data_IF_762496974106
#
_entry.id   IF_762496974106
#
_cell.length_a   1.000
_cell.length_b   1.000
_cell.length_c   1.000
_cell.angle_alpha   90.00
_cell.angle_beta   90.00
_cell.angle_gamma   90.00
#
_symmetry.space_group_name_H-M   'P 1'
#
loop_
_entity.id
_entity.type
_entity.pdbx_description
1 polymer ?
#
# COMPACT_ATOMS: atom_id res chain seq x y z
N UNK A 1 9.40 -0.29 -29.35
CA UNK A 1 8.32 -0.82 -30.62
C UNK A 1 6.76 -0.18 -29.21
N UNK A 2 6.09 0.76 -29.98
CA UNK A 2 4.60 0.53 -29.76
C UNK A 2 3.94 -0.72 -29.72
N UNK A 3 2.59 -0.61 -28.56
CA UNK A 3 2.39 -1.60 -28.85
C UNK A 3 1.07 -2.18 -30.14
N UNK A 4 0.81 -0.41 -30.70
CA UNK A 4 -0.16 -0.70 -31.97
C UNK A 4 1.16 -0.64 -33.38
N UNK A 5 2.37 -0.11 -32.95
CA UNK A 5 3.22 -1.05 -33.73
C UNK A 5 3.39 -2.06 -33.72
N UNK A 6 3.41 -3.15 -32.84
CA UNK A 6 3.68 -3.98 -32.99
C UNK A 6 2.70 -5.15 -33.33
N UNK A 7 1.52 -4.82 -32.98
CA UNK A 7 -0.12 -5.14 -33.59
C UNK A 7 0.06 -5.35 -34.91
N UNK A 8 0.23 -3.92 -35.58
CA UNK A 8 0.44 -3.73 -37.48
C UNK A 8 1.71 -4.55 -37.40
N UNK A 9 3.07 -4.60 -37.36
CA UNK A 9 3.93 -5.58 -37.75
C UNK A 9 3.27 -7.05 -37.77
N UNK A 10 2.88 -7.98 -36.89
CA UNK A 10 2.35 -8.69 -36.44
C UNK A 10 0.82 -9.33 -37.55
N UNK A 11 0.11 -8.15 -37.84
CA UNK A 11 -0.56 -8.19 -38.89
C UNK A 11 0.07 -8.46 -40.67
N UNK A 12 0.99 -7.43 -40.86
CA UNK A 12 1.88 -7.54 -41.78
C UNK A 12 2.47 -8.68 -42.30
N UNK A 13 3.20 -9.58 -41.04
CA UNK A 13 3.74 -10.60 -41.07
C UNK A 13 3.01 -11.94 -41.85
N UNK A 14 1.77 -12.11 -41.02
CA UNK A 14 0.94 -12.68 -41.05
C UNK A 14 0.65 -12.76 -42.21
N UNK A 15 -0.18 -12.08 -42.92
CA UNK A 15 -0.35 -11.86 -44.58
C UNK A 15 0.85 -11.86 -45.51
N UNK A 16 2.15 -11.70 -45.11
CA UNK A 16 3.36 -12.24 -46.41
C UNK A 16 3.25 -13.96 -46.11
N UNK A 17 2.70 -14.29 -44.62
CA UNK A 17 2.85 -16.18 -44.10
C UNK A 17 1.65 -16.58 -45.08
N UNK A 18 0.29 -16.13 -44.93
CA UNK A 18 -0.47 -15.98 -45.95
C UNK A 18 0.02 -16.06 -47.32
N UNK A 19 0.09 -15.53 -48.33
CA UNK A 19 1.11 -15.45 -49.35
C UNK A 19 1.98 -16.25 -49.91
N UNK A 20 2.51 -16.57 -49.02
CA UNK A 20 3.78 -18.03 -49.08
C UNK A 20 2.72 -18.97 -48.58
N UNK A 21 1.85 -19.42 -48.71
CA UNK A 21 1.45 -20.72 -48.14
C UNK A 21 1.21 -21.49 -46.76
N UNK A 22 1.65 -20.20 -46.10
CA UNK A 22 2.41 -20.54 -44.44
C UNK A 22 1.06 -20.11 -43.54
N UNK A 23 0.00 -20.85 -43.47
CA UNK A 23 -1.26 -20.48 -43.11
C UNK A 23 -1.03 -20.91 -41.38
N UNK A 24 -0.30 -21.78 -40.80
CA UNK A 24 -0.13 -22.13 -39.73
C UNK A 24 0.69 -21.00 -38.82
N UNK A 25 1.89 -21.23 -39.38
CA UNK A 25 2.45 -19.57 -38.94
C UNK A 25 1.50 -18.38 -39.06
N UNK A 26 0.78 -17.76 -39.85
CA UNK A 26 -0.02 -16.90 -40.16
C UNK A 26 -1.06 -16.82 -38.64
N UNK A 27 -1.40 -17.84 -38.30
CA UNK A 27 -2.67 -18.32 -37.15
C UNK A 27 -1.92 -17.74 -36.52
N UNK A 28 -0.44 -18.48 -36.42
CA UNK A 28 -0.09 -18.20 -34.24
C UNK A 28 0.72 -16.44 -34.67
N UNK A 29 0.61 -15.89 -35.34
CA UNK A 29 0.97 -14.77 -35.63
C UNK A 29 -0.47 -13.78 -35.56
N UNK A 30 -1.23 -14.17 -35.77
CA UNK A 30 -2.17 -13.32 -35.40
C UNK A 30 -3.10 -13.85 -33.92
N UNK A 31 -2.58 -14.97 -33.15
CA UNK A 31 -3.20 -14.92 -32.05
C UNK A 31 -1.87 -14.05 -31.23
N UNK A 32 -0.63 -13.73 -31.45
CA UNK A 32 0.28 -12.89 -31.33
C UNK A 32 -0.26 -11.62 -31.00
N UNK A 33 -0.61 -11.20 -32.35
CA UNK A 33 -1.62 -10.08 -32.49
C UNK A 33 -2.93 -10.03 -31.38
N UNK A 34 -3.63 -10.46 -31.08
CA UNK A 34 -5.00 -10.75 -30.51
C UNK A 34 -4.09 -10.37 -28.73
N UNK A 35 -2.68 -10.80 -28.05
CA UNK A 35 -2.77 -10.97 -27.10
C UNK A 35 -2.25 -9.22 -27.15
N UNK A 36 -1.29 -8.97 -27.93
CA UNK A 36 -0.78 -7.09 -27.61
C UNK A 36 -2.05 -6.52 -28.12
N UNK A 37 -3.13 -6.41 -28.89
CA UNK A 37 -4.85 -5.61 -28.32
C UNK A 37 -5.17 -5.82 -26.99
N UNK A 38 -5.33 -6.90 -26.44
CA UNK A 38 -5.73 -7.22 -25.12
C UNK A 38 -5.05 -6.70 -24.20
N UNK A 39 -3.49 -6.19 -24.68
CA UNK A 39 -2.91 -5.56 -23.62
C UNK A 39 -2.72 -4.22 -24.00
N UNK A 40 -2.88 -3.79 -25.03
CA UNK A 40 -3.35 -2.06 -25.41
C UNK A 40 -4.56 -1.75 -24.80
N UNK A 41 -5.73 -2.38 -25.03
CA UNK A 41 -6.92 -2.66 -24.41
C UNK A 41 -6.78 -1.99 -23.12
N UNK A 42 -6.02 -3.06 -21.73
CA UNK A 42 -5.86 -3.04 -20.50
C UNK A 42 -5.19 -1.55 -20.30
N UNK A 43 -4.10 -0.84 -21.30
CA UNK A 43 -3.55 0.41 -21.41
C UNK A 43 -4.29 1.36 -21.78
N UNK A 44 -5.42 1.24 -22.40
CA UNK A 44 -6.48 2.35 -22.81
C UNK A 44 -7.45 2.84 -21.19
N UNK A 45 -7.57 1.42 -20.96
CA UNK A 45 -8.64 1.57 -19.58
C UNK A 45 -7.87 2.22 -18.22
N UNK A 46 -6.54 1.71 -18.47
CA UNK A 46 -5.96 2.34 -17.04
C UNK A 46 -5.33 3.85 -17.40
N UNK A 47 -5.57 4.19 -18.76
CA UNK A 47 -5.39 5.46 -18.87
C UNK A 47 -6.42 6.44 -18.81
N UNK A 48 -7.32 5.57 -19.09
CA UNK A 48 -9.00 6.40 -18.81
C UNK A 48 -9.28 7.15 -16.86
N UNK A 49 -8.74 5.70 -16.75
CA UNK A 49 -8.96 5.73 -14.56
C UNK A 49 -7.63 6.85 -14.26
N UNK A 50 -6.38 7.35 -14.77
CA UNK A 50 -5.64 8.06 -14.68
C UNK A 50 -6.18 9.49 -14.54
N UNK A 51 -6.56 9.79 -15.84
CA UNK A 51 -7.50 10.79 -16.60
C UNK A 51 -8.46 11.30 -15.57
N UNK A 52 -9.30 10.22 -15.51
CA UNK A 52 -10.35 10.73 -14.03
C UNK A 52 -10.04 10.94 -12.64
N UNK A 53 -8.60 9.77 -12.09
CA UNK A 53 -8.16 10.47 -10.67
C UNK A 53 -7.45 11.84 -10.86
N UNK A 54 -6.84 12.41 -12.25
CA UNK A 54 -6.03 13.74 -12.44
C UNK A 54 -7.71 14.59 -12.31
N UNK A 55 -8.61 14.57 -12.71
CA UNK A 55 -9.71 15.07 -13.03
C UNK A 55 -10.34 15.30 -10.97
N UNK A 56 -10.55 14.50 -10.40
CA UNK A 56 -10.82 14.62 -9.17
C UNK A 56 -9.62 15.01 -8.26
N UNK A 57 -8.51 15.12 -8.31
CA UNK A 57 -7.28 15.66 -7.92
C UNK A 57 -7.24 17.09 -8.28
N UNK A 58 -7.34 17.70 -9.29
CA UNK A 58 -7.90 19.23 -9.61
C UNK A 58 -9.18 19.34 -9.35
N UNK A 59 -9.98 18.86 -8.79
CA UNK A 59 -11.12 19.77 -7.91
C UNK A 59 -10.90 19.36 -6.31
N UNK A 60 -10.36 18.54 -6.00
CA UNK A 60 -9.93 18.57 -4.24
C UNK A 60 -8.93 19.89 -4.12
N UNK A 61 -8.36 20.01 -4.73
CA UNK A 61 -6.86 21.34 -5.15
C UNK A 61 -7.51 22.27 -5.46
N UNK A 62 -8.75 22.31 -6.36
CA UNK A 62 -9.76 23.82 -6.16
C UNK A 62 -10.11 23.92 -5.21
N UNK A 63 -11.01 23.16 -4.50
CA UNK A 63 -11.77 22.98 -3.30
C UNK A 63 -10.71 23.84 -2.14
N UNK A 64 -9.23 22.62 -1.89
CA UNK A 64 -8.48 23.24 -0.64
C UNK A 64 -8.25 24.84 -1.07
N UNK A 65 -7.55 24.89 -2.09
CA UNK A 65 -7.30 26.61 -2.70
C UNK A 65 -8.61 27.33 -2.06
N UNK A 66 -9.63 27.66 -2.59
CA UNK A 66 -10.97 28.16 -1.74
C UNK A 66 -10.78 28.15 -0.48
N UNK A 67 -10.71 27.16 -0.07
CA UNK A 67 -11.16 27.48 1.75
C UNK A 67 -9.94 28.23 2.43
N UNK A 68 -8.59 27.96 1.49
CA UNK A 68 -7.14 28.83 2.29
C UNK A 68 -7.79 30.34 2.22
N UNK A 69 -7.62 30.49 0.88
CA UNK A 69 -8.51 31.88 0.65
C UNK A 69 -9.62 32.37 1.03
N UNK A 70 -10.47 31.74 1.87
CA UNK A 70 -11.79 32.41 2.47
C UNK A 70 -11.33 32.36 4.60
N UNK A 71 -10.16 31.47 4.96
CA UNK A 71 -9.59 31.68 5.89
C UNK A 71 -8.81 32.49 6.38
N UNK A 72 -7.85 32.61 4.94
CA UNK A 72 -6.78 33.92 4.78
C UNK A 72 -7.30 35.00 5.28
N UNK A 73 -9.13 35.37 4.55
CA UNK A 73 -9.76 36.47 4.31
C UNK A 73 -10.84 36.52 5.33
N UNK A 74 -10.67 35.75 6.64
CA UNK A 74 -11.04 35.83 7.87
C UNK A 74 -10.38 36.29 8.62
N UNK A 75 -9.14 35.35 8.73
CA UNK A 75 -7.63 36.17 9.60
C UNK A 75 -7.90 37.54 9.12
N UNK A 76 -7.41 37.97 8.17
CA UNK A 76 -7.28 39.60 7.51
C UNK A 76 -8.18 40.60 8.34
N UNK A 77 -9.74 40.10 8.27
CA UNK A 77 -10.69 40.61 9.04
C UNK A 77 -10.85 40.31 10.31
N UNK A 78 -10.30 39.76 11.39
CA UNK A 78 -9.84 39.80 12.58
C UNK A 78 -9.22 40.67 13.39
N UNK A 79 -8.29 41.39 12.58
CA UNK A 79 -7.27 42.79 12.88
C UNK A 79 -8.41 43.71 12.65
N UNK A 80 -9.81 44.06 12.82
CA UNK A 80 -10.37 45.39 11.93
C UNK A 80 -10.87 46.08 12.95
N UNK A 81 -10.41 45.94 14.30
CA UNK A 81 -11.02 47.25 15.53
C UNK A 81 -10.09 47.41 16.77
N UNK A 82 -8.96 47.36 17.01
CA UNK A 82 -7.57 48.05 17.90
C UNK A 82 -6.69 48.30 17.00
N UNK A 83 -6.48 49.40 17.92
CA UNK A 83 -5.50 50.44 17.32
C UNK A 83 -4.12 50.15 17.43
N UNK A 84 -3.09 49.91 16.29
CA UNK A 84 -1.73 49.08 16.65
C UNK A 84 -0.79 49.73 17.09
N UNK A 85 -0.82 49.10 18.93
CA UNK A 85 0.42 49.60 19.66
C UNK A 85 1.64 49.30 19.15
N UNK A 86 2.98 50.17 19.01
CA UNK A 86 3.57 49.86 18.67
C UNK A 86 4.45 48.56 18.81
N UNK A 87 4.87 48.25 18.06
CA UNK A 87 5.97 47.04 18.33
C UNK A 87 7.56 47.18 18.27
N UNK A 88 8.03 47.61 19.93
CA UNK A 88 9.46 47.83 20.03
C UNK A 88 10.57 46.37 19.94
N UNK A 89 10.92 45.65 19.30
CA UNK A 89 11.79 44.77 18.66
C UNK A 89 12.93 45.20 19.91
N UNK A 90 13.15 44.86 20.94
CA UNK A 90 13.91 44.78 22.01
C UNK A 90 15.21 43.66 21.98
N UNK A 91 16.46 43.61 21.03
CA UNK A 91 17.19 42.61 20.90
C UNK A 91 17.89 42.08 22.39
N UNK A 92 18.06 40.36 22.54
CA UNK A 92 17.77 40.11 23.72
C UNK A 92 19.80 40.39 23.97
N UNK A 93 20.04 40.91 25.30
CA UNK A 93 21.51 41.00 26.00
C UNK A 93 21.68 39.64 26.53
N UNK A 94 22.66 39.16 25.67
CA UNK A 94 23.45 37.94 26.51
C UNK A 94 24.33 38.70 28.10
N UNK A 95 23.62 37.80 28.95
CA UNK A 95 24.68 37.35 30.14
C UNK A 95 24.25 36.80 31.22
N UNK A 96 24.84 35.61 31.09
CA UNK A 96 25.04 34.73 32.90
C UNK A 96 23.85 33.93 33.38
N UNK A 97 24.15 33.27 34.59
CA UNK A 97 23.61 32.22 35.30
C UNK A 97 23.36 32.93 36.36
N UNK A 98 22.56 32.59 37.46
CA UNK A 98 22.21 31.63 37.90
C UNK A 98 20.67 31.42 38.72
N UNK A 99 21.08 29.99 39.56
CA UNK A 99 19.91 28.93 40.23
C UNK A 99 18.56 29.24 40.39
N UNK A 100 18.18 28.20 40.33
CA UNK A 100 17.07 27.48 41.21
C UNK A 100 15.65 27.49 40.83
N UNK A 101 15.27 26.24 40.68
CA UNK A 101 13.46 25.85 41.10
C UNK A 101 12.45 25.99 41.04
N UNK A 102 11.58 25.40 40.18
CA UNK A 102 10.19 25.82 39.59
C UNK A 102 9.23 24.67 39.26
N UNK A 103 9.27 23.60 39.03
CA UNK A 103 8.37 22.63 38.72
C UNK A 103 7.66 22.81 37.01
N UNK A 104 7.77 22.29 36.29
CA UNK A 104 6.90 21.49 34.86
C UNK A 104 5.68 20.69 35.38
N UNK A 105 4.50 21.55 35.23
CA UNK A 105 3.31 20.92 34.82
C UNK A 105 2.38 21.41 33.85
N UNK A 106 2.71 20.94 32.74
CA UNK A 106 1.32 21.69 31.69
C UNK A 106 0.71 20.49 31.04
N UNK A 107 -0.07 19.51 31.37
CA UNK A 107 -1.19 18.73 31.03
C UNK A 107 -2.11 19.12 29.77
N UNK A 108 -1.73 18.37 28.81
CA UNK A 108 -2.27 19.33 27.29
C UNK A 108 -3.38 18.09 27.22
N UNK A 109 -4.61 17.98 26.76
CA UNK A 109 -5.78 17.81 25.58
C UNK A 109 -6.00 16.45 26.03
N UNK A 110 -7.26 16.04 26.38
CA UNK A 110 -8.08 15.39 25.32
C UNK A 110 -9.44 16.10 25.71
N UNK A 111 -10.48 16.18 25.06
CA UNK A 111 -12.01 15.91 24.75
C UNK A 111 -12.79 15.33 23.56
N UNK A 112 -13.40 14.22 23.86
CA UNK A 112 -14.39 13.86 22.83
C UNK A 112 -15.78 14.81 22.90
N UNK A 113 -16.15 14.88 21.56
CA UNK A 113 -17.57 14.65 21.02
C UNK A 113 -17.34 13.71 19.31
N UNK A 114 -18.41 12.92 19.00
CA UNK A 114 -18.72 11.71 18.32
C UNK A 114 -20.06 11.98 17.33
N UNK A 115 -19.93 11.03 16.06
CA UNK A 115 -21.58 10.78 15.58
C UNK A 115 -20.51 9.82 14.54
N UNK A 116 -21.24 9.29 13.44
CA UNK A 116 -22.52 8.86 13.36
C UNK A 116 -23.84 9.50 12.50
N UNK A 117 -24.77 9.01 11.61
CA UNK A 117 -24.87 7.68 11.21
C UNK A 117 -25.25 8.25 9.41
N UNK A 118 -25.86 7.95 8.43
CA UNK A 118 -25.58 6.25 7.95
C UNK A 118 -24.94 6.14 6.35
N UNK A 119 -24.79 4.91 5.31
CA UNK A 119 -26.04 5.13 4.39
C UNK A 119 -25.55 3.88 3.64
N UNK A 120 -26.89 2.67 3.40
CA UNK A 120 -26.02 1.94 2.61
C UNK A 120 -26.68 1.50 1.06
N UNK A 121 -26.27 0.77 0.04
CA UNK A 121 -26.86 0.64 -1.03
C UNK A 121 -25.66 -0.53 -1.68
N UNK A 122 -26.00 -2.05 -2.03
CA UNK A 122 -27.07 -2.71 -2.27
C UNK A 122 -26.60 -4.14 -2.95
N UNK A 123 -27.32 -5.19 -3.18
CA UNK A 123 -27.07 -6.62 -3.87
C UNK A 123 -27.50 -7.19 -4.88
N UNK A 124 -27.00 -7.61 -5.48
CA UNK A 124 -27.23 -8.90 -6.22
C UNK A 124 -26.16 -9.16 -7.30
N UNK A 125 -25.69 -10.35 -8.16
CA UNK A 125 -26.27 -11.87 -7.54
C UNK A 125 -25.61 -13.02 -8.73
N UNK A 126 -25.88 -13.99 -8.22
CA UNK A 126 -25.82 -15.31 -8.93
C UNK A 126 -24.58 -15.82 -9.34
N UNK A 127 -24.12 -16.56 -8.49
CA UNK A 127 -23.51 -18.13 -8.91
C UNK A 127 -23.21 -18.71 -10.20
N UNK A 128 -23.10 -19.35 -10.92
CA UNK A 128 -21.31 -20.11 -10.45
C UNK A 128 -20.51 -21.32 -11.68
N UNK A 129 -20.39 -22.59 -11.55
CA UNK A 129 -18.60 -22.72 -11.47
C UNK A 129 -18.33 -23.23 -12.93
N UNK A 130 -16.71 -23.66 -13.04
CA UNK A 130 -16.13 -25.18 -13.91
C UNK A 130 -15.01 -25.14 -13.38
N UNK A 131 -15.12 -26.25 -12.65
CA UNK A 131 -13.67 -27.35 -13.37
C UNK A 131 -13.29 -27.57 -14.32
N UNK A 132 -11.54 -27.41 -14.19
CA UNK A 132 -10.92 -28.50 -15.10
C UNK A 132 -9.63 -28.88 -15.02
N UNK A 133 -9.16 -29.82 -14.33
CA UNK A 133 -8.10 -30.59 -14.39
C UNK A 133 -6.61 -30.40 -14.99
N UNK A 134 -5.34 -30.50 -14.42
CA UNK A 134 -4.38 -30.64 -14.71
C UNK A 134 -3.91 -30.32 -15.61
N UNK A 135 -2.63 -29.73 -15.51
CA UNK A 135 -0.96 -30.53 -16.24
C UNK A 135 0.11 -29.72 -16.18
N UNK A 136 1.63 -30.59 -15.33
CA UNK A 136 2.31 -29.86 -14.70
C UNK A 136 3.30 -28.78 -15.95
N UNK A 137 4.18 -28.33 -15.43
CA UNK A 137 5.62 -27.88 -16.07
C UNK A 137 5.57 -26.71 -16.78
N UNK A 138 6.63 -25.59 -16.39
CA UNK A 138 7.96 -25.35 -16.33
C UNK A 138 8.50 -24.23 -15.44
N UNK A 139 9.86 -23.80 -15.69
CA UNK A 139 10.76 -23.32 -14.52
C UNK A 139 10.87 -21.58 -15.45
N UNK A 140 10.52 -20.58 -14.93
CA UNK A 140 11.50 -19.39 -14.60
C UNK A 140 10.20 -18.17 -13.94
N UNK A 141 10.95 -17.16 -13.99
CA UNK A 141 10.55 -15.85 -13.52
C UNK A 141 10.08 -15.33 -12.57
N UNK A 142 10.59 -14.98 -11.50
CA UNK A 142 10.32 -14.08 -10.25
C UNK A 142 9.44 -12.78 -10.62
N UNK A 143 9.05 -12.45 -10.10
CA UNK A 143 7.60 -11.86 -9.15
C UNK A 143 5.89 -11.89 -9.93
N UNK A 144 5.53 -12.35 -8.69
CA UNK A 144 3.77 -12.75 -8.61
C UNK A 144 3.02 -12.71 -7.10
N UNK A 145 4.01 -12.30 -6.24
CA UNK A 145 3.50 -12.56 -4.77
C UNK A 145 2.59 -11.45 -4.48
N UNK A 146 2.94 -10.43 -5.15
CA UNK A 146 1.90 -9.53 -4.44
C UNK A 146 0.39 -9.02 -4.75
N UNK A 147 -0.01 -9.46 -5.91
CA UNK A 147 -1.15 -9.49 -6.40
C UNK A 147 -1.77 -10.89 -6.08
N UNK A 148 -1.27 -11.96 -5.62
CA UNK A 148 -1.03 -13.18 -4.84
C UNK A 148 -2.01 -13.22 -3.74
N UNK A 149 -1.16 -12.20 -2.81
CA UNK A 149 -1.41 -11.90 -1.31
C UNK A 149 -2.16 -11.00 -0.87
N UNK A 150 -2.68 -10.41 -2.08
CA UNK A 150 -3.57 -8.90 -2.36
C UNK A 150 -5.08 -9.70 -1.99
N UNK A 151 -5.51 -10.81 -3.29
CA UNK A 151 -6.29 -11.45 -3.69
C UNK A 151 -7.26 -12.46 -2.49
N UNK A 152 -6.18 -12.69 -2.00
CA UNK A 152 -5.95 -13.59 -0.48
C UNK A 152 -6.97 -12.87 0.52
N UNK A 153 -6.31 -11.43 0.58
CA UNK A 153 -6.77 -10.86 1.42
C UNK A 153 -8.35 -10.12 1.26
N UNK A 154 -8.95 -10.55 0.10
CA UNK A 154 -10.25 -9.83 -0.36
C UNK A 154 -11.20 -11.70 -0.19
N UNK A 155 -10.52 -12.40 -0.34
CA UNK A 155 -11.49 -13.57 0.38
C UNK A 155 -11.80 -13.90 1.41
N UNK A 156 -11.27 -13.11 2.82
CA UNK A 156 -12.07 -13.42 4.20
C UNK A 156 -13.12 -13.11 4.76
N UNK A 157 -13.47 -13.91 4.98
CA UNK A 157 -14.94 -14.23 5.58
C UNK A 157 -15.30 -12.88 6.93
N UNK A 158 -14.16 -12.99 7.99
CA UNK A 158 -14.43 -12.20 8.97
C UNK A 158 -13.14 -11.86 9.71
N UNK A 159 -13.13 -10.55 10.36
CA UNK A 159 -12.06 -10.11 10.71
C UNK A 159 -10.88 -10.99 11.67
N UNK A 160 -11.32 -12.02 12.29
CA UNK A 160 -10.71 -13.19 12.44
C UNK A 160 -10.11 -14.00 11.45
N UNK A 161 -10.77 -14.53 10.97
CA UNK A 161 -10.02 -14.94 9.21
C UNK A 161 -8.67 -14.25 8.89
N UNK A 162 -8.85 -12.51 9.34
CA UNK A 162 -8.29 -11.80 8.67
C UNK A 162 -6.94 -11.87 9.41
N UNK A 163 -7.15 -11.63 10.39
CA UNK A 163 -6.17 -11.82 11.58
C UNK A 163 -5.36 -12.44 12.06
N UNK A 164 -6.04 -14.25 11.58
CA UNK A 164 -5.45 -15.66 11.83
C UNK A 164 -4.54 -15.57 10.19
N UNK A 165 -4.97 -15.37 9.03
CA UNK A 165 -4.17 -15.39 7.62
C UNK A 165 -2.68 -13.95 7.57
N UNK A 166 -3.10 -12.83 8.29
CA UNK A 166 -1.93 -12.05 8.79
C UNK A 166 -0.60 -12.62 9.57
N UNK A 167 -1.33 -13.25 10.95
CA UNK A 167 -0.15 -14.11 11.44
C UNK A 167 0.53 -15.21 10.62
N UNK A 168 -0.52 -15.95 9.78
CA UNK A 168 -0.02 -16.68 8.87
C UNK A 168 1.47 -16.58 7.60
N UNK A 169 1.08 -15.10 7.39
CA UNK A 169 2.11 -14.48 6.39
C UNK A 169 2.86 -14.14 7.33
N UNK A 170 3.05 -13.14 8.56
CA UNK A 170 4.13 -12.96 9.63
C UNK A 170 5.08 -13.97 9.73
N UNK A 171 4.00 -15.06 10.54
CA UNK A 171 4.83 -16.22 10.48
C UNK A 171 5.69 -17.24 9.38
N UNK A 172 5.24 -17.11 8.26
CA UNK A 172 6.56 -17.52 7.20
C UNK A 172 7.43 -16.66 6.87
N UNK A 173 7.20 -15.05 7.08
CA UNK A 173 8.38 -14.09 7.18
C UNK A 173 9.03 -14.80 7.72
N UNK A 174 9.05 -14.61 9.50
CA UNK A 174 9.58 -14.97 10.60
C UNK A 174 10.23 -16.19 10.35
N UNK A 175 9.86 -17.31 9.80
CA UNK A 175 10.86 -18.41 9.49
C UNK A 175 12.10 -18.45 8.42
N UNK A 176 11.28 -17.54 7.19
CA UNK A 176 12.08 -16.90 6.43
C UNK A 176 13.28 -16.17 6.73
N UNK A 177 13.01 -15.24 7.89
CA UNK A 177 14.20 -14.15 8.68
C UNK A 177 15.22 -15.06 9.14
N UNK A 178 14.66 -16.05 9.67
CA UNK A 178 15.01 -16.96 10.80
C UNK A 178 16.25 -18.08 10.18
N UNK A 179 16.05 -18.44 9.26
CA UNK A 179 16.62 -19.33 7.98
C UNK A 179 17.54 -18.44 7.18
N UNK A 180 17.46 -17.11 6.91
CA UNK A 180 18.30 -16.15 6.46
C UNK A 180 19.73 -15.69 7.54
N UNK A 181 19.01 -15.84 9.00
CA UNK A 181 20.20 -15.30 9.84
C UNK A 181 20.95 -16.57 10.29
N UNK A 182 20.18 -17.64 10.17
CA UNK A 182 20.98 -18.97 10.11
C UNK A 182 22.34 -19.24 9.29
N UNK A 183 21.44 -19.07 7.97
CA UNK A 183 22.94 -19.12 6.92
C UNK A 183 23.62 -18.06 6.97
N UNK A 184 23.36 -16.76 7.20
CA UNK A 184 24.15 -15.53 7.27
C UNK A 184 25.54 -16.01 8.81
N UNK A 185 24.78 -16.29 9.83
CA UNK A 185 26.24 -16.52 10.82
C UNK A 185 26.77 -18.14 10.08
N UNK A 186 26.20 -19.18 9.48
CA UNK A 186 27.27 -20.28 9.21
C UNK A 186 28.12 -19.49 7.82
N UNK A 187 28.07 -18.57 7.18
CA UNK A 187 28.13 -17.73 6.49
C UNK A 187 29.90 -17.27 6.66
N UNK A 188 29.53 -16.16 7.67
CA UNK A 188 29.81 -15.54 8.28
C UNK A 188 31.14 -15.85 9.78
N UNK A 189 30.41 -17.46 10.28
CA UNK A 189 31.80 -17.88 10.74
C UNK A 189 33.22 -18.10 9.81
N UNK A 190 32.81 -18.38 8.58
CA UNK A 190 33.76 -18.00 7.73
C UNK A 190 34.52 -16.95 7.72
N UNK A 191 33.92 -16.08 7.83
CA UNK A 191 35.15 -14.32 7.81
C UNK A 191 34.92 -13.50 9.04
N UNK A 192 35.90 -13.80 9.55
CA UNK A 192 36.06 -13.35 11.38
C UNK A 192 35.34 -11.64 11.30
N UNK A 193 34.59 -11.37 12.37
CA UNK A 193 34.23 -10.14 12.68
C UNK A 193 33.77 -9.06 12.25
N UNK A 194 33.31 -8.82 10.72
CA UNK A 194 32.73 -8.06 10.09
C UNK A 194 31.47 -8.11 10.88
N UNK A 195 31.28 -6.73 11.30
CA UNK A 195 29.49 -6.62 11.39
C UNK A 195 28.74 -6.17 10.62
N UNK A 196 28.13 -7.22 10.17
CA UNK A 196 27.20 -7.28 8.63
C UNK A 196 26.03 -6.36 9.07
N UNK A 197 26.08 -5.15 8.43
CA UNK A 197 24.65 -4.19 8.71
C UNK A 197 23.61 -5.00 8.34
N UNK A 198 23.60 -5.74 6.82
CA UNK A 198 22.02 -6.72 6.81
C UNK A 198 21.97 -7.88 7.39
N UNK A 199 22.86 -8.30 8.66
CA UNK A 199 22.04 -8.98 9.24
C UNK A 199 21.86 -8.36 10.96
N UNK A 200 22.42 -6.83 11.28
CA UNK A 200 21.51 -5.99 11.77
C UNK A 200 19.92 -5.51 11.30
N UNK A 201 20.23 -5.62 10.23
CA UNK A 201 18.54 -5.03 9.92
C UNK A 201 17.42 -6.05 9.88
N UNK A 202 18.43 -7.29 9.45
CA UNK A 202 17.52 -8.63 9.21
C UNK A 202 16.90 -9.20 10.73
N UNK A 203 17.81 -8.73 11.80
CA UNK A 203 17.36 -8.75 13.32
C UNK A 203 16.28 -7.52 13.50
N UNK A 204 16.37 -6.24 13.23
CA UNK A 204 15.40 -5.60 13.57
C UNK A 204 13.97 -5.77 12.65
N UNK A 205 14.19 -6.73 11.96
CA UNK A 205 13.24 -6.64 11.14
C UNK A 205 12.14 -7.77 11.36
N UNK A 206 12.97 -8.85 12.42
CA UNK A 206 12.77 -10.63 13.02
C UNK A 206 11.86 -9.99 14.40
N UNK A 207 12.45 -8.72 15.06
CA UNK A 207 11.31 -8.08 16.01
C UNK A 207 10.48 -7.37 15.84
N UNK A 208 9.94 -6.54 14.86
CA UNK A 208 9.21 -6.20 14.43
C UNK A 208 7.85 -6.66 14.21
N UNK A 209 8.85 -7.95 13.08
CA UNK A 209 7.24 -9.09 12.85
C UNK A 209 6.76 -9.74 14.26
N UNK A 210 8.05 -10.60 14.96
CA UNK A 210 7.48 -10.69 16.58
C UNK A 210 5.98 -9.59 17.55
N UNK A 211 6.66 -8.66 17.16
CA UNK A 211 5.99 -7.19 17.95
C UNK A 211 4.83 -7.47 17.26
N UNK A 212 4.60 -7.26 15.93
CA UNK A 212 3.56 -7.46 15.06
C UNK A 212 2.23 -8.86 15.74
N UNK A 213 3.18 -9.73 15.31
CA UNK A 213 2.59 -11.19 15.88
C UNK A 213 2.34 -11.34 17.25
N UNK A 214 2.86 -10.65 18.50
CA UNK A 214 2.05 -10.70 19.51
C UNK A 214 1.14 -9.55 19.77
N UNK A 215 1.04 -8.01 18.98
CA UNK A 215 -0.48 -7.67 19.25
C UNK A 215 -1.63 -8.46 18.57
N UNK A 216 -1.27 -9.05 17.32
CA UNK A 216 -2.23 -9.59 16.82
C UNK A 216 -2.87 -10.89 17.86
N UNK A 217 -2.23 -11.56 18.10
CA UNK A 217 -2.38 -12.29 19.68
C UNK A 217 -3.36 -11.93 20.66
N UNK A 218 -2.79 -10.69 21.20
CA UNK A 218 -3.52 -9.65 22.20
C UNK A 218 -5.13 -10.01 21.68
N UNK A 219 -4.76 -8.86 20.36
CA UNK A 219 -6.35 -9.05 19.75
C UNK A 219 -7.01 -9.76 20.19
N UNK A 220 -6.83 -11.21 19.43
CA UNK A 220 -7.68 -12.61 19.36
C UNK A 220 -8.02 -12.94 20.72
N UNK A 221 -6.78 -13.19 22.04
CA UNK A 221 -7.37 -13.36 23.25
C UNK A 221 -8.71 -12.12 23.63
N UNK A 222 -8.58 -10.73 23.29
CA UNK A 222 -9.54 -9.98 23.94
C UNK A 222 -10.49 -10.35 23.84
N UNK A 223 -10.87 -10.86 21.94
CA UNK A 223 -12.39 -10.85 21.28
C UNK A 223 -12.44 -12.06 21.80
N UNK A 224 -11.82 -13.01 22.22
CA UNK A 224 -12.33 -14.44 22.72
C UNK A 224 -12.97 -14.53 24.68
N UNK A 225 -12.35 -13.18 24.68
CA UNK A 225 -12.63 -12.85 26.25
C UNK A 225 -14.49 -12.24 26.26
N UNK A 226 -14.27 -11.34 25.23
CA UNK A 226 -15.78 -10.38 25.42
C UNK A 226 -16.79 -11.06 24.93
N UNK A 227 -16.85 -11.91 23.69
CA UNK A 227 -17.38 -13.30 23.59
C UNK A 227 -17.85 -14.40 24.61
N UNK A 228 -17.56 -14.53 26.07
CA UNK A 228 -17.47 -15.41 27.02
C UNK A 228 -18.13 -14.34 28.40
N UNK A 229 -18.21 -13.24 28.24
CA UNK A 229 -18.93 -12.38 29.38
C UNK A 229 -20.26 -12.10 28.59
N UNK A 230 -20.83 -12.28 27.48
CA UNK A 230 -22.02 -12.26 26.88
C UNK A 230 -22.97 -13.08 26.61
N UNK A 231 -22.60 -14.51 27.07
CA UNK A 231 -23.14 -15.69 27.34
C UNK A 231 -23.45 -16.51 28.68
#
# INVERSE_FOLDING_TARGET
>A
MRLSEAAENLRHRAAVNVRNGKENEARELLFQKKKVMEAMEKSKDRIELLDELSAKLNEVISVKENDLIENVAIDLNMGGDAEPSPIIFVSPKEKVQESANGNDEFAATSSNVALEEDLRIGAESLREPSDNELIEGSVDGKVKNEVDVAHKLLEVSSYEDFLEQVDGQLRKIEVELITLLKFSKLMLESKENVENEKVRHTLSILEDVHHVRERIAKIKEAEVGTRLEIA
#
